data_IF_709187976165
#
_entry.id   IF_709187976165
#
_cell.length_a   1.000
_cell.length_b   1.000
_cell.length_c   1.000
_cell.angle_alpha   90.00
_cell.angle_beta   90.00
_cell.angle_gamma   90.00
#
_symmetry.space_group_name_H-M   'P 1'
#
loop_
_entity.id
_entity.type
_entity.pdbx_description
1 polymer ?
#
# COMPACT_ATOMS: atom_id res chain seq x y z
N UNK A 1 -3.46 -13.25 19.51
CA UNK A 1 -4.07 -12.44 19.66
C UNK A 1 -5.76 -13.96 19.75
N UNK A 2 -5.95 -14.60 18.82
CA UNK A 2 -6.72 -15.37 19.01
C UNK A 2 -6.95 -16.57 20.02
N UNK A 3 -5.53 -16.67 20.53
CA UNK A 3 -5.61 -17.20 21.70
C UNK A 3 -5.74 -16.52 23.02
N UNK A 4 -5.79 -15.45 22.99
CA UNK A 4 -6.16 -14.71 24.31
C UNK A 4 -7.89 -15.06 24.14
N UNK A 5 -8.68 -15.22 23.62
CA UNK A 5 -9.72 -14.94 23.33
C UNK A 5 -10.51 -13.76 23.31
N UNK A 6 -9.57 -12.68 22.92
CA UNK A 6 -9.90 -10.85 22.50
C UNK A 6 -11.09 -11.01 21.42
N UNK A 7 -12.01 -9.69 21.72
CA UNK A 7 -13.09 -9.35 20.90
C UNK A 7 -12.22 -9.32 19.52
N UNK A 8 -13.29 -10.25 18.11
CA UNK A 8 -12.54 -9.79 16.71
C UNK A 8 -12.88 -8.28 16.16
N UNK A 9 -13.47 -7.45 17.14
CA UNK A 9 -13.05 -5.93 17.15
C UNK A 9 -12.23 -5.27 17.76
N UNK A 10 -11.20 -5.91 18.40
CA UNK A 10 -10.35 -5.43 18.77
C UNK A 10 -8.83 -5.97 18.11
N UNK A 11 -9.17 -7.19 17.36
CA UNK A 11 -8.42 -7.63 16.67
C UNK A 11 -8.33 -6.45 15.42
N UNK A 12 -9.08 -6.51 14.85
CA UNK A 12 -9.29 -6.11 13.50
C UNK A 12 -8.95 -4.44 13.91
N UNK A 13 -9.36 -3.66 14.24
CA UNK A 13 -9.03 -2.11 15.06
C UNK A 13 -7.23 -2.57 15.49
N UNK A 14 -6.75 -3.64 15.72
CA UNK A 14 -5.41 -3.35 16.02
C UNK A 14 -4.61 -3.19 14.48
N UNK A 15 -5.06 -4.90 14.21
CA UNK A 15 -4.46 -4.38 12.59
C UNK A 15 -4.88 -3.63 11.64
N UNK A 16 -5.66 -3.05 11.54
CA UNK A 16 -6.48 -1.86 10.64
C UNK A 16 -5.26 -1.06 11.10
N UNK A 17 -4.70 -0.04 12.62
CA UNK A 17 -4.50 0.70 12.92
C UNK A 17 -2.93 0.55 12.09
N UNK A 18 -2.31 -0.78 13.12
CA UNK A 18 -1.01 -1.08 12.22
C UNK A 18 -0.49 -1.23 10.83
N UNK A 19 -1.47 -1.43 9.83
CA UNK A 19 -2.03 -1.02 8.86
C UNK A 19 -1.71 0.12 8.09
N UNK A 20 -1.95 0.68 8.73
CA UNK A 20 -2.35 2.31 8.49
C UNK A 20 -0.35 3.05 8.85
N UNK A 21 -0.56 2.40 10.40
CA UNK A 21 1.16 2.78 10.49
C UNK A 21 1.82 2.88 9.38
N UNK A 22 2.40 1.75 8.76
CA UNK A 22 3.01 0.86 7.69
C UNK A 22 2.89 1.67 6.65
N UNK A 23 1.38 1.55 5.79
CA UNK A 23 1.37 2.48 4.59
C UNK A 23 1.59 4.52 4.94
N UNK A 24 1.26 4.70 5.66
CA UNK A 24 1.94 6.09 5.88
C UNK A 24 3.15 6.29 6.28
N UNK A 25 3.84 5.53 6.95
CA UNK A 25 5.71 5.43 7.47
C UNK A 25 6.05 5.18 6.24
N UNK A 26 5.93 4.00 5.33
CA UNK A 26 6.51 3.69 4.31
C UNK A 26 6.66 4.61 3.14
N UNK A 27 4.91 5.11 2.67
CA UNK A 27 4.92 6.30 1.85
C UNK A 27 5.56 7.63 2.10
N UNK A 28 5.66 8.06 3.57
CA UNK A 28 6.79 9.35 4.02
C UNK A 28 8.69 9.08 3.46
N UNK A 29 8.19 7.95 3.96
CA UNK A 29 9.80 7.15 3.58
C UNK A 29 10.52 7.36 1.97
N UNK A 30 9.50 6.66 1.35
CA UNK A 30 9.37 6.54 -0.23
C UNK A 30 9.89 8.28 -0.34
N UNK A 31 8.87 9.47 0.03
CA UNK A 31 8.91 10.46 -0.75
C UNK A 31 10.23 10.89 -0.19
N UNK A 32 10.87 10.63 0.83
CA UNK A 32 11.94 11.11 1.12
C UNK A 32 13.09 10.96 0.99
N UNK A 33 13.37 9.84 0.03
CA UNK A 33 15.00 9.17 0.01
C UNK A 33 15.17 9.72 -1.69
N UNK A 34 15.92 10.32 -1.56
CA UNK A 34 16.88 10.89 -3.02
C UNK A 34 17.28 9.91 -3.82
N UNK A 35 17.49 9.32 -4.97
CA UNK A 35 18.16 8.69 -5.79
C UNK A 35 17.59 7.14 -5.99
N UNK A 36 16.09 6.74 -4.67
CA UNK A 36 16.03 5.29 -4.61
C UNK A 36 14.69 5.35 -5.25
N UNK A 37 13.87 6.01 -6.22
CA UNK A 37 12.63 5.45 -6.95
C UNK A 37 13.11 5.43 -8.14
N UNK A 38 12.66 4.02 -8.68
CA UNK A 38 13.21 3.80 -9.78
C UNK A 38 11.68 2.45 -10.10
N UNK A 39 11.25 2.11 -11.39
CA UNK A 39 10.75 1.09 -11.81
C UNK A 39 11.06 -0.02 -10.81
N UNK A 40 12.12 -0.51 -10.83
CA UNK A 40 12.47 -1.94 -10.00
C UNK A 40 12.54 -1.84 -8.55
N UNK A 41 12.39 -0.58 -8.08
CA UNK A 41 12.18 -0.76 -6.49
C UNK A 41 10.49 -0.51 -6.65
N UNK A 42 9.73 0.05 -7.50
CA UNK A 42 8.37 -0.23 -7.79
C UNK A 42 7.84 -1.81 -7.54
N UNK A 43 8.21 -2.42 -8.42
CA UNK A 43 8.18 -3.57 -8.95
C UNK A 43 8.22 -4.96 -7.52
N UNK A 44 9.35 -4.17 -6.45
CA UNK A 44 9.79 -4.71 -5.28
C UNK A 44 8.64 -4.54 -4.46
N UNK A 45 8.35 -3.23 -3.84
CA UNK A 45 7.71 -2.80 -3.33
C UNK A 45 5.79 -2.89 -3.78
N UNK A 46 5.77 -3.49 -4.64
CA UNK A 46 4.52 -3.62 -5.43
C UNK A 46 3.65 -5.22 -4.77
N UNK A 47 5.12 -6.40 -4.59
CA UNK A 47 5.21 -7.44 -4.22
C UNK A 47 4.79 -7.45 -2.96
N UNK A 48 5.61 -6.79 -1.81
CA UNK A 48 5.74 -6.42 -0.53
C UNK A 48 4.46 -6.20 -0.36
N UNK A 49 3.14 -5.57 -1.01
CA UNK A 49 2.35 -4.76 -0.91
C UNK A 49 1.14 -6.11 -1.00
N UNK A 50 1.24 -6.92 -2.53
CA UNK A 50 0.89 -8.35 -2.63
C UNK A 50 0.70 -9.04 -1.26
N UNK A 51 2.26 -9.52 -0.56
CA UNK A 51 2.03 -10.32 0.43
C UNK A 51 0.72 -9.92 1.37
N UNK A 52 0.99 -8.46 1.76
CA UNK A 52 0.43 -7.65 2.97
C UNK A 52 -1.50 -8.04 2.66
N UNK A 53 -1.87 -7.86 0.94
CA UNK A 53 -3.05 -7.82 0.56
C UNK A 53 -3.48 -9.08 0.91
N UNK A 54 -3.11 -10.48 0.44
CA UNK A 54 -3.03 -11.75 0.63
C UNK A 54 -3.14 -12.44 2.17
N UNK A 55 -2.35 -11.51 2.98
CA UNK A 55 -2.46 -11.96 4.50
C UNK A 55 -3.75 -11.36 4.57
N UNK A 56 -4.34 -10.25 4.59
CA UNK A 56 -5.53 -9.67 4.83
C UNK A 56 -6.73 -10.47 4.37
N UNK A 57 -6.69 -10.66 2.92
CA UNK A 57 -8.00 -11.93 2.79
C UNK A 57 -7.61 -13.07 3.79
N UNK A 58 -6.53 -13.64 3.93
CA UNK A 58 -6.69 -15.46 4.09
C UNK A 58 -6.99 -15.08 5.60
N UNK A 59 -7.27 -13.30 6.09
CA UNK A 59 -7.53 -13.64 7.93
C UNK A 59 -8.91 -12.59 7.96
N UNK A 60 -9.57 -12.44 6.64
CA UNK A 60 -10.86 -12.06 7.02
C UNK A 60 -11.28 -10.49 6.92
N UNK A 61 -9.90 -10.06 6.74
CA UNK A 61 -9.71 -8.37 6.61
C UNK A 61 -9.30 -7.90 5.24
N UNK A 62 -10.14 -7.52 3.99
CA UNK A 62 -9.59 -7.37 3.14
C UNK A 62 -9.70 -5.97 3.31
N UNK A 63 -10.74 -5.22 4.23
CA UNK A 63 -10.47 -3.38 4.49
C UNK A 63 -9.34 -3.03 4.69
N UNK A 64 -8.34 -3.93 5.62
CA UNK A 64 -7.46 -3.60 6.17
C UNK A 64 -6.12 -2.76 4.89
N UNK A 65 -6.12 -3.05 3.56
CA UNK A 65 -5.76 -2.89 2.50
C UNK A 65 -6.21 -1.61 2.26
N UNK A 66 -7.08 -1.04 2.13
CA UNK A 66 -7.29 0.35 1.97
C UNK A 66 -6.29 1.48 3.01
N UNK A 67 -5.89 0.88 4.16
CA UNK A 67 -4.91 1.49 4.67
C UNK A 67 -3.36 1.93 3.34
N UNK A 68 -3.01 0.75 2.94
CA UNK A 68 -2.03 1.00 1.99
C UNK A 68 -2.63 2.24 0.76
N UNK A 69 -3.28 2.61 0.62
CA UNK A 69 -3.36 2.81 -0.67
C UNK A 69 -2.74 4.06 -1.19
N UNK A 70 -1.96 4.60 -0.71
CA UNK A 70 -1.16 5.96 -0.50
C UNK A 70 -0.14 5.02 -1.17
N UNK A 71 0.56 4.16 -0.47
CA UNK A 71 1.73 3.58 -0.68
C UNK A 71 1.83 2.76 -2.58
N UNK A 72 0.32 2.23 -2.33
CA UNK A 72 -0.32 1.52 -3.73
C UNK A 72 -0.20 2.42 -4.67
N UNK A 73 -0.68 3.52 -5.14
CA UNK A 73 -0.66 4.50 -6.35
C UNK A 73 0.76 5.07 -6.43
N UNK A 74 1.26 5.29 -5.43
CA UNK A 74 2.88 5.91 -4.97
C UNK A 74 3.67 4.88 -6.04
N UNK A 75 3.24 3.69 -5.49
CA UNK A 75 4.58 2.48 -6.53
C UNK A 75 3.73 1.73 -7.43
N UNK A 76 2.57 2.27 -8.20
CA UNK A 76 2.13 2.25 -9.73
C UNK A 76 2.82 3.66 -10.29
N UNK A 77 2.27 4.13 -9.58
CA UNK A 77 3.57 5.81 -10.10
C UNK A 77 4.83 5.23 -11.02
N UNK A 78 5.26 4.54 -10.20
CA UNK A 78 6.80 4.10 -10.44
C UNK A 78 6.46 3.32 -11.89
N UNK A 79 5.89 2.40 -11.85
CA UNK A 79 6.08 1.46 -12.98
C UNK A 79 5.09 1.88 -14.20
N UNK A 80 4.31 2.98 -14.29
CA UNK A 80 3.81 3.22 -14.97
C UNK A 80 4.55 4.14 -16.42
N UNK A 81 4.04 4.21 -17.76
CA UNK A 81 4.49 5.06 -18.63
C UNK A 81 4.34 6.46 -18.36
N UNK A 82 5.20 7.20 -18.75
CA UNK A 82 5.21 8.58 -18.40
C UNK A 82 6.02 9.33 -19.95
N UNK A 83 5.45 9.20 -20.85
CA UNK A 83 5.85 9.48 -22.84
C UNK A 83 5.11 11.03 -23.09
N UNK A 84 4.00 10.25 -22.45
CA UNK A 84 2.59 11.54 -23.54
C UNK A 84 1.73 11.84 -22.74
N UNK A 85 1.01 13.11 -22.75
CA UNK A 85 0.39 13.65 -21.95
C UNK A 85 -0.84 12.21 -21.75
N UNK A 86 -1.52 11.71 -22.86
CA UNK A 86 -1.96 10.04 -22.06
C UNK A 86 -1.93 9.63 -21.34
N UNK A 87 -0.59 9.37 -21.02
CA UNK A 87 -0.38 8.52 -19.98
C UNK A 87 0.05 9.42 -18.70
N UNK A 88 0.06 10.73 -18.53
CA UNK A 88 -0.37 11.51 -17.58
C UNK A 88 -1.68 11.66 -16.88
N UNK A 89 -2.38 11.87 -17.72
CA UNK A 89 -4.44 11.52 -17.63
C UNK A 89 -4.47 9.85 -16.99
N UNK A 90 -4.07 8.85 -17.75
CA UNK A 90 -4.07 7.64 -16.45
C UNK A 90 -3.37 7.51 -15.60
N UNK A 91 -2.35 8.45 -15.58
CA UNK A 91 -1.90 8.34 -13.70
C UNK A 91 -2.62 9.19 -12.96
N UNK A 92 -3.22 10.37 -13.49
CA UNK A 92 -4.10 10.62 -12.46
C UNK A 92 -5.42 9.88 -12.31
N UNK A 93 -6.16 9.36 -12.84
CA UNK A 93 -7.24 8.25 -13.04
C UNK A 93 -6.64 7.49 -12.10
N UNK A 94 -5.29 6.70 -12.29
CA UNK A 94 -4.87 5.64 -10.92
C UNK A 94 -4.43 6.57 -9.71
N UNK A 95 -4.26 7.15 -9.48
CA UNK A 95 -3.77 8.43 -8.46
C UNK A 95 -4.65 9.32 -8.00
N UNK A 96 -5.56 8.92 -7.70
CA UNK A 96 -6.95 9.73 -7.48
C UNK A 96 -7.13 10.57 -5.96
N UNK A 97 -6.42 10.06 -4.97
CA UNK A 97 -5.83 9.95 -3.82
C UNK A 97 -5.26 11.65 -3.67
#
# INVERSE_FOLDING_TARGET
MKAFYLEDSIITQTITELLRLVGVTAFNDLLMRRNFLSWKRGLQINYNITRIEEWCKSHDMPEGTLQLEHLMQATKLLQLKKATLNDIEIIQDICWM
#
